data_IF_006026246789
#
_entry.id   IF_006026246789
#
_cell.length_a   1.000
_cell.length_b   1.000
_cell.length_c   1.000
_cell.angle_alpha   90.00
_cell.angle_beta   90.00
_cell.angle_gamma   90.00
#
_symmetry.space_group_name_H-M   'P 1'
#
loop_
_entity.id
_entity.type
_entity.pdbx_description
1 polymer ?
#
# COMPACT_ATOMS: atom_id res chain seq x y z
N UNK A 1 -36.66 -23.24 -12.21
CA UNK A 1 -36.30 -23.10 -13.56
C UNK A 1 -35.07 -23.83 -13.73
N UNK A 2 -35.29 -24.73 -13.36
CA UNK A 2 -33.68 -25.80 -13.42
C UNK A 2 -33.46 -26.90 -14.76
N UNK A 3 -32.29 -26.61 -15.34
CA UNK A 3 -31.76 -27.64 -16.37
C UNK A 3 -31.44 -26.15 -18.11
N UNK A 4 -29.90 -26.22 -18.27
CA UNK A 4 -29.32 -26.36 -19.97
C UNK A 4 -28.38 -26.17 -18.99
N UNK A 5 -27.22 -27.09 -19.11
CA UNK A 5 -25.74 -27.00 -19.95
C UNK A 5 -24.82 -27.71 -19.21
N UNK A 6 -24.85 -28.65 -20.07
CA UNK A 6 -23.94 -30.18 -20.36
C UNK A 6 -22.73 -29.27 -21.55
N UNK A 7 -21.66 -29.42 -20.80
CA UNK A 7 -20.22 -29.60 -22.10
C UNK A 7 -19.64 -27.92 -22.67
N UNK A 8 -18.54 -27.65 -21.77
CA UNK A 8 -17.50 -27.32 -23.09
C UNK A 8 -16.02 -27.41 -21.56
N UNK A 9 -15.28 -28.50 -21.20
CA UNK A 9 -14.43 -28.25 -20.30
C UNK A 9 -13.32 -28.34 -21.88
N UNK A 10 -13.30 -27.33 -22.43
CA UNK A 10 -11.83 -26.85 -22.62
C UNK A 10 -10.56 -26.94 -21.65
N UNK A 11 -9.67 -27.65 -21.78
CA UNK A 11 -8.41 -27.59 -20.80
C UNK A 11 -7.78 -26.18 -20.88
N UNK A 12 -8.33 -25.46 -19.99
CA UNK A 12 -7.58 -24.23 -19.13
C UNK A 12 -6.07 -24.97 -18.75
N UNK A 13 -4.62 -24.45 -19.21
CA UNK A 13 -3.65 -24.52 -18.91
C UNK A 13 -3.34 -24.40 -17.21
N UNK A 14 -3.54 -25.35 -16.41
CA UNK A 14 -3.97 -25.45 -14.72
C UNK A 14 -2.75 -24.79 -14.29
N UNK A 15 -1.81 -24.67 -15.39
CA UNK A 15 -0.46 -24.18 -14.35
C UNK A 15 -0.31 -22.98 -13.72
N UNK A 16 -1.25 -22.34 -14.52
CA UNK A 16 -1.31 -20.51 -13.81
C UNK A 16 -2.48 -20.69 -12.27
N UNK A 17 -3.46 -21.12 -12.55
CA UNK A 17 -3.92 -21.48 -11.01
C UNK A 17 -4.01 -22.48 -10.20
N UNK A 18 -3.08 -23.38 -10.26
CA UNK A 18 -2.59 -24.35 -9.53
C UNK A 18 -1.79 -23.25 -8.26
N UNK A 19 -0.35 -22.54 -8.74
CA UNK A 19 0.42 -21.60 -7.44
C UNK A 19 -0.74 -20.72 -6.95
N UNK A 20 -2.08 -20.38 -7.09
CA UNK A 20 -2.41 -19.18 -6.41
C UNK A 20 -3.06 -20.29 -4.64
N UNK A 21 -3.86 -21.91 -5.12
CA UNK A 21 -4.49 -22.42 -4.10
C UNK A 21 -4.32 -22.96 -3.10
N UNK A 22 -2.71 -22.77 -3.01
CA UNK A 22 -2.29 -23.17 -1.70
C UNK A 22 -1.94 -22.36 -1.08
N UNK A 23 -2.92 -21.47 0.34
CA UNK A 23 -3.21 -20.78 1.13
C UNK A 23 -4.17 -21.05 1.91
N UNK A 24 -4.51 -21.04 3.24
CA UNK A 24 -5.71 -21.46 4.04
C UNK A 24 -6.60 -20.28 4.12
N UNK A 25 -7.72 -20.72 4.66
CA UNK A 25 -8.86 -19.62 5.40
C UNK A 25 -8.06 -18.72 5.80
N UNK A 26 -8.46 -17.56 5.44
CA UNK A 26 -8.24 -16.50 6.44
C UNK A 26 -9.39 -16.04 7.51
N UNK A 27 -9.25 -16.24 8.63
CA UNK A 27 -9.87 -15.92 9.58
C UNK A 27 -10.05 -14.07 9.58
N UNK A 28 -11.10 -13.64 9.79
CA UNK A 28 -11.16 -12.24 9.82
C UNK A 28 -10.65 -11.52 10.63
N UNK A 29 -9.66 -10.97 10.70
CA UNK A 29 -9.04 -10.23 12.18
C UNK A 29 -10.04 -9.30 12.60
N UNK A 30 -10.20 -9.90 14.11
CA UNK A 30 -11.06 -9.17 14.93
C UNK A 30 -9.90 -7.85 15.16
N UNK A 31 -10.66 -6.91 15.55
CA UNK A 31 -9.79 -5.53 15.72
C UNK A 31 -9.40 -5.45 17.12
N UNK A 32 -8.77 -5.66 17.69
CA UNK A 32 -8.49 -5.19 19.33
C UNK A 32 -9.11 -3.75 19.08
N UNK A 33 -9.53 -3.35 20.88
CA UNK A 33 -10.25 -2.26 21.37
C UNK A 33 -9.11 -0.99 21.17
N UNK A 34 -7.75 -1.24 20.86
CA UNK A 34 -6.95 -0.07 21.10
C UNK A 34 -6.41 0.03 19.85
N UNK A 35 -6.79 -0.81 18.72
CA UNK A 35 -6.35 -0.41 17.32
C UNK A 35 -6.43 0.30 16.50
N UNK A 36 -5.43 1.03 16.43
CA UNK A 36 -5.81 2.84 15.96
C UNK A 36 -4.35 2.45 14.45
N UNK A 37 -5.13 3.26 13.36
CA UNK A 37 -4.31 3.65 12.17
C UNK A 37 -4.46 4.95 11.37
N UNK A 38 -3.32 5.48 10.68
CA UNK A 38 -3.80 6.80 10.31
C UNK A 38 -3.87 6.24 8.38
N UNK A 39 -4.73 7.00 7.61
CA UNK A 39 -4.76 7.18 6.21
C UNK A 39 -4.24 8.36 5.71
N UNK A 40 -3.87 8.17 5.11
CA UNK A 40 -3.58 9.80 4.16
C UNK A 40 -3.77 9.24 2.67
N UNK A 41 -4.81 10.08 2.06
CA UNK A 41 -4.85 10.40 0.58
C UNK A 41 -4.63 11.34 -0.04
N UNK A 42 -3.28 11.08 -1.08
CA UNK A 42 -2.66 12.74 -1.42
C UNK A 42 -3.85 13.14 -2.48
N UNK A 43 -4.69 12.23 -3.43
CA UNK A 43 -5.76 13.04 -4.47
C UNK A 43 -6.86 13.67 -3.38
N UNK A 44 -7.43 13.05 -2.66
CA UNK A 44 -8.63 14.19 -1.97
C UNK A 44 -7.58 14.83 -0.87
N UNK A 45 -6.42 14.88 -0.42
CA UNK A 45 -5.61 15.84 0.24
C UNK A 45 -6.22 15.85 2.24
N UNK A 46 -6.34 14.83 2.11
CA UNK A 46 -6.88 14.20 3.58
C UNK A 46 -6.26 12.88 4.40
N UNK A 47 -5.99 13.46 5.54
CA UNK A 47 -5.71 12.21 6.28
C UNK A 47 -6.69 12.00 7.59
N UNK A 48 -6.53 10.77 7.63
CA UNK A 48 -8.07 9.99 8.13
C UNK A 48 -7.55 9.53 9.38
N UNK A 49 -8.14 9.52 10.37
CA UNK A 49 -7.51 8.92 12.07
C UNK A 49 -8.85 7.40 12.29
N UNK A 50 -8.16 6.40 11.84
CA UNK A 50 -9.16 5.05 12.26
C UNK A 50 -8.61 4.43 13.38
N UNK A 51 -9.98 4.01 14.10
CA UNK A 51 -9.81 3.15 15.14
C UNK A 51 -10.73 2.15 14.97
N UNK A 52 -10.57 0.60 15.05
CA UNK A 52 -11.22 -0.47 15.59
C UNK A 52 -12.22 -0.16 14.26
N UNK A 53 -11.86 -0.18 12.36
CA UNK A 53 -11.90 0.02 11.28
C UNK A 53 -13.09 0.72 11.22
N UNK A 54 -13.12 1.84 12.26
CA UNK A 54 -13.87 3.24 11.65
C UNK A 54 -13.31 4.33 11.59
N UNK A 55 -13.69 5.07 11.37
CA UNK A 55 -13.56 6.57 10.82
C UNK A 55 -13.94 7.57 12.47
N UNK A 56 -12.57 8.28 13.11
CA UNK A 56 -12.82 8.41 14.41
C UNK A 56 -12.92 10.90 14.01
N UNK A 57 -12.01 10.65 12.97
CA UNK A 57 -11.58 11.77 12.26
C UNK A 57 -11.08 12.06 11.05
N UNK A 58 -11.33 12.96 10.09
CA UNK A 58 -10.58 13.60 9.35
C UNK A 58 -9.96 15.31 9.17
N UNK A 59 -8.90 15.45 8.58
CA UNK A 59 -8.59 16.62 7.86
C UNK A 59 -8.04 16.63 6.92
N UNK A 60 -7.99 18.15 6.74
CA UNK A 60 -7.09 18.59 5.48
C UNK A 60 -5.33 18.32 5.81
N UNK A 61 -5.09 17.60 4.88
CA UNK A 61 -3.52 18.09 4.60
C UNK A 61 -3.07 18.71 3.40
N UNK A 62 -1.71 19.12 3.59
CA UNK A 62 -0.64 19.47 2.54
C UNK A 62 0.35 18.44 2.40
N UNK A 63 1.06 18.00 1.10
CA UNK A 63 2.03 17.25 0.84
C UNK A 63 3.10 18.11 0.27
N UNK A 64 4.85 17.02 -0.74
CA UNK A 64 5.69 17.79 -0.90
C UNK A 64 5.36 18.47 -2.41
N UNK A 65 5.92 19.14 -2.92
CA UNK A 65 5.71 20.24 -3.51
C UNK A 65 5.39 19.23 -5.33
N UNK A 66 6.12 17.83 -5.08
CA UNK A 66 5.71 17.12 -6.26
C UNK A 66 4.58 16.02 -5.51
N UNK A 67 3.09 16.20 -5.87
CA UNK A 67 2.26 15.42 -5.43
C UNK A 67 2.01 14.29 -6.14
N UNK A 68 1.82 14.25 -7.55
CA UNK A 68 1.82 13.19 -8.74
C UNK A 68 2.87 11.99 -8.63
N UNK A 69 3.61 12.07 -7.87
CA UNK A 69 4.64 10.67 -7.34
C UNK A 69 5.18 10.34 -6.31
N UNK A 70 5.41 9.18 -5.97
CA UNK A 70 5.79 9.15 -4.53
C UNK A 70 7.47 8.99 -4.63
N UNK A 71 7.38 9.15 -2.91
CA UNK A 71 9.31 9.57 -2.88
C UNK A 71 10.27 8.80 -2.68
N UNK A 72 10.97 8.90 -4.12
CA UNK A 72 11.95 7.74 -4.23
C UNK A 72 13.54 8.05 -3.85
N UNK A 73 13.72 9.88 -4.01
CA UNK A 73 14.83 10.49 -3.81
C UNK A 73 14.98 11.28 -2.65
N UNK A 74 16.09 11.63 -2.16
CA UNK A 74 16.48 12.85 -1.70
C UNK A 74 16.30 14.32 -2.86
N UNK A 75 15.45 15.29 -2.11
CA UNK A 75 15.42 16.41 -2.93
C UNK A 75 13.72 16.22 -4.37
N UNK A 76 13.19 15.09 -4.49
CA UNK A 76 12.30 14.85 -5.27
C UNK A 76 11.26 15.85 -4.89
N UNK A 77 10.76 16.54 -3.55
CA UNK A 77 10.04 17.07 -3.34
C UNK A 77 8.40 16.27 -3.11
N UNK A 78 8.60 15.10 -3.29
CA UNK A 78 7.30 14.15 -3.42
C UNK A 78 7.25 13.54 -1.72
N UNK A 79 6.02 13.34 -1.44
CA UNK A 79 5.62 12.38 -0.11
C UNK A 79 5.47 10.75 -0.32
N UNK A 80 6.05 10.57 0.19
CA UNK A 80 6.23 8.67 -0.24
C UNK A 80 4.86 8.26 0.18
N UNK A 81 4.31 6.81 -1.00
CA UNK A 81 3.49 6.24 -0.62
C UNK A 81 3.59 4.74 -0.32
N UNK A 82 2.50 4.06 0.68
CA UNK A 82 3.04 2.93 1.06
C UNK A 82 2.48 3.33 2.72
N UNK A 83 3.16 1.52 3.20
CA UNK A 83 2.63 1.66 4.44
C UNK A 83 4.00 2.19 5.35
N UNK A 84 3.68 2.93 6.15
CA UNK A 84 5.16 3.36 7.52
C UNK A 84 4.32 3.15 8.69
N UNK A 85 5.25 3.33 10.02
CA UNK A 85 5.31 3.47 11.01
C UNK A 85 5.10 4.81 11.41
N UNK A 86 4.67 4.87 12.50
CA UNK A 86 5.44 6.53 13.47
C UNK A 86 6.78 5.92 14.29
N UNK A 87 7.37 6.42 13.92
CA UNK A 87 8.95 5.77 14.58
C UNK A 87 9.19 6.52 15.80
N UNK A 88 8.60 8.10 16.18
CA UNK A 88 8.88 9.06 17.19
C UNK A 88 7.85 10.15 17.24
N UNK A 89 7.50 11.05 18.23
CA UNK A 89 6.83 12.31 18.32
C UNK A 89 7.45 13.35 18.93
N UNK A 90 7.97 14.12 18.66
CA UNK A 90 7.91 15.48 19.30
C UNK A 90 8.10 16.76 19.09
N UNK A 91 7.85 17.85 20.43
CA UNK A 91 7.40 19.00 20.05
C UNK A 91 8.63 19.44 18.99
N UNK A 92 8.25 20.61 18.20
CA UNK A 92 9.41 20.98 17.53
C UNK A 92 8.66 22.69 17.20
N UNK A 93 9.82 23.59 17.82
CA UNK A 93 9.73 25.23 17.39
C UNK A 93 9.58 25.32 15.92
N UNK A 94 9.74 24.53 14.90
CA UNK A 94 9.69 24.66 13.57
C UNK A 94 8.38 24.61 13.00
N UNK A 95 7.51 23.58 13.52
CA UNK A 95 6.49 22.80 12.86
C UNK A 95 5.70 22.49 13.84
N UNK A 96 5.48 23.11 15.12
CA UNK A 96 4.79 23.36 16.57
C UNK A 96 4.82 21.25 16.57
N UNK A 97 4.42 20.72 16.31
CA UNK A 97 4.43 19.66 16.63
C UNK A 97 4.76 18.44 15.85
N UNK A 98 5.78 17.68 15.87
CA UNK A 98 6.16 16.45 14.57
C UNK A 98 5.79 15.12 14.99
N UNK A 99 5.76 13.93 13.94
CA UNK A 99 5.05 12.73 13.88
C UNK A 99 6.20 12.17 12.99
N UNK A 100 7.33 11.52 13.07
CA UNK A 100 8.63 11.31 11.96
C UNK A 100 8.06 10.08 11.97
N UNK A 101 7.75 9.52 10.52
CA UNK A 101 7.80 8.25 10.16
C UNK A 101 8.92 7.51 10.08
N UNK A 102 8.76 5.98 9.80
CA UNK A 102 10.01 5.03 9.36
C UNK A 102 10.73 5.24 8.01
N UNK A 103 10.44 5.89 7.12
CA UNK A 103 10.71 6.21 5.88
C UNK A 103 12.09 6.64 5.95
N UNK A 104 13.32 5.96 5.09
CA UNK A 104 13.06 5.54 3.89
C UNK A 104 12.85 3.73 5.24
N UNK A 105 11.66 3.23 4.38
CA UNK A 105 11.19 1.53 5.52
C UNK A 105 12.25 0.60 4.61
N UNK A 106 11.76 -0.83 4.52
CA UNK A 106 12.27 -2.03 3.66
C UNK A 106 11.94 -1.95 2.86
N UNK A 107 11.17 -2.19 2.33
CA UNK A 107 9.91 -1.27 0.93
C UNK A 107 10.77 -0.39 0.01
N UNK A 108 11.03 0.71 0.81
CA UNK A 108 11.33 1.72 -0.05
C UNK A 108 12.84 1.64 -0.25
N UNK A 109 13.65 0.92 0.27
CA UNK A 109 15.21 0.18 0.34
C UNK A 109 15.52 -0.65 -0.69
N UNK A 110 14.59 -1.75 -0.88
CA UNK A 110 14.39 -2.81 -1.64
C UNK A 110 14.51 -2.62 -3.09
N UNK A 111 13.08 -1.58 -3.00
CA UNK A 111 12.95 -1.20 -4.19
C UNK A 111 13.71 -0.13 -5.28
N UNK A 112 14.59 0.85 -4.16
CA UNK A 112 15.52 1.53 -4.58
C UNK A 112 17.15 1.02 -4.88
N UNK A 113 17.72 -0.33 -4.44
CA UNK A 113 18.59 -1.41 -5.08
C UNK A 113 18.17 -2.11 -5.97
N UNK A 114 16.90 -2.60 -6.01
CA UNK A 114 16.49 -3.27 -7.74
C UNK A 114 16.06 -2.20 -8.54
N UNK A 115 15.71 -0.64 -8.42
CA UNK A 115 16.03 0.33 -9.60
C UNK A 115 17.53 0.85 -9.79
N UNK A 116 18.21 0.48 -9.11
CA UNK A 116 19.54 0.90 -9.43
C UNK A 116 20.09 2.07 -8.55
N UNK A 117 19.40 2.74 -7.86
CA UNK A 117 19.12 3.72 -7.12
C UNK A 117 19.89 3.84 -5.57
N UNK A 118 20.42 2.84 -5.58
CA UNK A 118 21.30 2.38 -4.40
C UNK A 118 22.81 1.30 -4.82
N UNK A 119 23.83 1.61 -4.57
CA UNK A 119 25.19 0.89 -4.64
C UNK A 119 24.99 -0.34 -4.06
N UNK A 120 25.54 -1.53 -4.09
CA UNK A 120 25.59 -2.60 -2.57
C UNK A 120 25.80 -2.44 -1.45
N UNK A 121 26.93 -1.17 -1.18
CA UNK A 121 26.97 -0.60 0.03
C UNK A 121 26.35 0.23 0.84
N UNK A 122 25.61 1.37 0.05
CA UNK A 122 24.45 2.29 0.26
C UNK A 122 23.44 1.11 0.59
N UNK A 123 23.00 0.12 0.33
CA UNK A 123 21.94 -1.08 0.70
C UNK A 123 22.30 -1.58 1.89
N UNK A 124 23.28 -2.19 2.38
CA UNK A 124 23.84 -2.34 3.23
C UNK A 124 23.77 -1.83 4.43
N UNK A 125 24.06 -0.66 4.06
CA UNK A 125 24.13 0.94 5.29
C UNK A 125 22.33 1.18 5.80
N UNK A 126 21.81 1.03 4.58
CA UNK A 126 20.17 1.31 5.32
C UNK A 126 19.63 0.05 5.84
N UNK A 127 19.91 -1.34 5.16
CA UNK A 127 19.49 -2.37 5.77
C UNK A 127 19.92 -2.61 7.41
N UNK A 128 21.42 -2.22 7.91
CA UNK A 128 21.46 -2.20 8.69
C UNK A 128 21.15 -1.20 9.70
N UNK A 129 20.32 0.31 9.32
CA UNK A 129 19.64 1.40 9.51
C UNK A 129 18.76 1.13 10.04
N UNK A 130 17.94 0.55 9.17
CA UNK A 130 17.05 0.02 9.58
C UNK A 130 16.34 -1.09 10.44
N UNK A 131 17.19 -2.29 10.53
CA UNK A 131 17.42 -3.09 11.70
C UNK A 131 17.32 -2.21 12.90
N UNK A 132 18.37 -1.51 12.80
CA UNK A 132 18.76 -0.50 14.31
C UNK A 132 17.51 0.55 14.40
N UNK A 133 16.53 0.37 14.13
CA UNK A 133 15.44 1.80 13.69
C UNK A 133 15.85 2.80 14.02
N UNK A 134 16.80 2.93 12.89
CA UNK A 134 17.17 4.32 12.44
C UNK A 134 16.75 4.89 11.05
N UNK A 135 17.47 6.13 10.46
CA UNK A 135 17.04 6.46 9.51
C UNK A 135 18.35 7.27 8.84
N UNK A 136 19.09 7.06 7.12
CA UNK A 136 20.32 7.66 6.79
C UNK A 136 19.53 8.60 6.61
N UNK A 137 20.37 9.48 6.59
CA UNK A 137 20.62 10.79 5.30
C UNK A 137 20.81 10.49 3.90
N UNK A 138 20.65 9.73 3.43
CA UNK A 138 21.62 9.05 1.51
C UNK A 138 20.81 9.51 0.64
N UNK A 139 20.69 9.07 -0.34
CA UNK A 139 20.36 9.05 -1.47
C UNK A 139 18.58 9.14 -1.70
N UNK A 140 18.11 8.41 -1.01
CA UNK A 140 16.76 8.40 -0.58
C UNK A 140 16.21 9.16 0.36
N UNK A 141 17.21 10.21 0.92
CA UNK A 141 16.79 11.20 1.94
C UNK A 141 15.97 10.42 3.62
N UNK A 142 15.58 11.31 4.45
CA UNK A 142 14.79 11.28 5.52
C UNK A 142 14.45 12.31 5.87
N UNK A 143 13.51 12.06 6.64
CA UNK A 143 13.09 13.17 7.95
C UNK A 143 11.38 13.34 7.87
N UNK A 144 10.77 12.19 6.75
CA UNK A 144 9.53 12.37 6.38
C UNK A 144 8.83 12.29 7.96
N UNK A 145 7.69 13.39 7.84
CA UNK A 145 6.48 13.16 9.31
C UNK A 145 5.21 13.74 8.77
N UNK A 146 4.76 14.05 9.37
CA UNK A 146 3.18 14.50 9.99
C UNK A 146 3.17 15.81 10.52
N UNK A 147 3.48 16.70 10.30
CA UNK A 147 3.47 17.89 11.04
C UNK A 147 2.62 19.26 11.10
N UNK A 148 2.89 20.31 12.17
CA UNK A 148 1.48 21.49 11.89
C UNK A 148 2.30 22.09 11.04
N UNK A 149 2.48 23.61 11.31
CA UNK A 149 2.89 25.00 10.57
C UNK A 149 2.03 25.21 9.47
N UNK A 150 0.69 24.25 9.12
CA UNK A 150 -0.79 25.06 8.78
C UNK A 150 -0.81 24.98 6.95
N UNK A 151 -1.71 25.47 6.24
CA UNK A 151 -2.23 24.57 5.17
C UNK A 151 -2.54 26.47 4.54
N UNK A 152 -2.36 26.31 3.41
CA UNK A 152 -2.47 27.25 2.56
C UNK A 152 -4.10 27.24 1.84
N UNK A 153 -4.96 27.90 3.05
CA UNK A 153 -6.04 27.88 2.26
C UNK A 153 -6.78 29.53 1.52
N UNK A 154 -7.97 29.39 0.65
CA UNK A 154 -7.95 30.45 0.10
C UNK A 154 -10.07 30.43 0.42
N UNK A 155 -9.93 30.96 1.56
CA UNK A 155 -11.55 31.36 1.93
C UNK A 155 -11.83 30.71 3.14
N UNK A 156 -12.39 29.93 3.69
CA UNK A 156 -12.40 29.26 4.57
C UNK A 156 -12.42 27.89 4.37
N UNK A 157 -12.72 27.44 3.10
CA UNK A 157 -13.08 26.17 2.85
C UNK A 157 -12.01 25.04 1.48
N UNK A 158 -11.61 26.07 0.78
CA UNK A 158 -10.63 25.61 -0.27
C UNK A 158 -9.11 25.62 0.18
N UNK A 159 -8.52 24.59 0.40
CA UNK A 159 -7.00 24.38 0.21
C UNK A 159 -6.14 24.55 -1.30
N UNK A 160 -5.28 25.07 -0.85
CA UNK A 160 -4.68 25.96 -2.42
C UNK A 160 -3.52 25.51 -2.84
N UNK A 161 -2.49 24.75 -1.87
CA UNK A 161 -0.95 24.63 -2.08
C UNK A 161 -0.50 23.71 -1.43
N UNK A 162 0.23 22.59 -1.94
CA UNK A 162 1.05 22.00 -1.64
C UNK A 162 2.39 23.02 -1.39
N UNK A 163 2.84 22.57 0.38
CA UNK A 163 4.48 23.32 0.23
C UNK A 163 5.71 22.76 0.73
N UNK A 164 5.55 21.56 1.33
CA UNK A 164 6.67 20.77 1.85
C UNK A 164 7.65 20.11 1.06
N UNK A 165 9.10 19.82 1.38
CA UNK A 165 9.64 18.75 0.53
C UNK A 165 9.49 17.74 0.75
N UNK A 166 8.37 17.24 1.00
CA UNK A 166 7.78 15.66 1.32
C UNK A 166 6.78 15.27 2.69
N UNK A 167 6.96 16.03 3.89
CA UNK A 167 6.15 15.77 4.84
C UNK A 167 4.73 16.27 4.64
N UNK A 168 3.84 15.65 5.51
CA UNK A 168 2.35 15.89 5.40
C UNK A 168 1.95 16.84 6.49
N UNK A 169 1.93 18.24 5.83
CA UNK A 169 1.30 19.25 6.90
C UNK A 169 -0.29 19.52 7.26
N UNK A 170 -0.11 19.50 8.39
CA UNK A 170 -1.71 19.85 8.90
C UNK A 170 -2.13 21.59 9.53
N UNK A 171 -3.20 21.94 9.39
CA UNK A 171 -3.10 22.49 10.63
C UNK A 171 -2.64 22.76 12.22
N UNK A 172 -2.47 23.89 13.17
CA UNK A 172 -1.88 23.01 13.96
C UNK A 172 -2.79 22.47 15.35
N UNK A 173 -4.45 22.85 15.30
CA UNK A 173 -5.25 22.20 16.30
C UNK A 173 -5.48 21.01 15.53
N UNK A 174 -5.56 20.67 14.11
CA UNK A 174 -5.36 19.48 13.19
C UNK A 174 -4.27 18.16 13.95
N UNK A 175 -3.16 19.26 13.97
CA UNK A 175 -2.06 18.32 14.46
C UNK A 175 -2.13 17.91 15.74
N UNK A 176 -2.70 18.78 17.00
CA UNK A 176 -2.61 18.25 18.04
C UNK A 176 -3.26 16.80 17.83
N UNK A 177 -4.58 16.55 17.50
CA UNK A 177 -5.51 15.45 17.51
C UNK A 177 -4.83 14.54 16.88
N UNK A 178 -4.08 14.95 15.76
CA UNK A 178 -2.66 13.70 14.96
C UNK A 178 -1.75 13.16 16.15
N UNK A 179 -1.36 14.12 16.90
CA UNK A 179 -0.53 14.00 18.08
C UNK A 179 -0.67 13.45 19.36
N UNK A 180 -1.97 13.25 19.85
CA UNK A 180 -2.82 12.52 21.29
C UNK A 180 -2.86 11.33 20.44
N UNK A 181 -3.37 11.38 19.43
CA UNK A 181 -4.17 9.98 18.46
C UNK A 181 -2.74 8.85 18.90
N UNK A 182 -1.94 9.23 18.09
CA UNK A 182 -0.66 8.26 17.33
C UNK A 182 0.50 7.70 19.14
N UNK A 183 1.08 7.21 18.41
CA UNK A 183 2.13 6.37 19.31
C UNK A 183 2.77 5.65 18.28
N UNK A 184 4.45 5.59 18.67
CA UNK A 184 5.24 4.87 18.14
C UNK A 184 5.11 3.81 17.80
N UNK A 185 5.25 2.98 16.53
CA UNK A 185 4.41 1.51 15.99
C UNK A 185 3.29 2.30 15.37
N UNK A 186 2.64 3.20 15.47
CA UNK A 186 1.12 3.43 15.14
C UNK A 186 0.85 3.22 13.27
N UNK A 187 0.73 2.62 12.59
CA UNK A 187 0.68 2.64 11.21
C UNK A 187 0.17 3.43 10.50
N UNK A 188 0.65 3.68 9.79
CA UNK A 188 0.23 4.63 8.35
C UNK A 188 0.80 4.61 7.47
N UNK A 189 -1.00 4.96 6.55
CA UNK A 189 -0.88 4.30 5.01
C UNK A 189 -0.81 5.43 4.08
N UNK A 190 -0.04 5.69 2.98
CA UNK A 190 -0.01 6.85 2.39
C UNK A 190 -0.27 6.27 0.83
N UNK A 191 -1.43 6.99 -0.04
CA UNK A 191 -1.54 6.20 -1.22
C UNK A 191 -2.11 7.60 -2.47
N UNK A 192 -2.43 7.31 -3.17
CA UNK A 192 -2.92 8.23 -4.36
C UNK A 192 -3.83 7.47 -5.29
N UNK A 193 -4.86 7.25 -4.99
CA UNK A 193 -6.00 6.76 -6.07
C UNK A 193 -6.29 7.07 -7.42
N UNK A 194 -5.18 8.16 -8.18
CA UNK A 194 -5.14 8.62 -9.21
C UNK A 194 -4.00 7.50 -9.89
N UNK A 195 -3.75 6.81 -9.12
CA UNK A 195 -2.16 6.09 -9.78
C UNK A 195 -2.68 4.45 -10.63
N UNK A 196 -2.21 4.09 -11.30
CA UNK A 196 -2.44 2.38 -11.67
C UNK A 196 -3.05 1.64 -10.36
N UNK A 197 -3.54 1.21 -10.12
CA UNK A 197 -4.05 -0.18 -9.69
C UNK A 197 -2.80 -1.17 -8.99
N UNK A 198 -1.99 -1.26 -10.16
CA UNK A 198 -0.45 -2.44 -10.12
C UNK A 198 0.50 -1.20 -9.62
N UNK A 199 0.42 0.27 -9.70
CA UNK A 199 1.43 1.07 -8.88
C UNK A 199 1.08 1.35 -7.22
N UNK A 200 -0.27 1.56 -7.29
CA UNK A 200 -0.51 1.70 -5.62
C UNK A 200 -0.35 0.42 -4.85
N UNK A 201 -0.89 -1.45 -5.36
CA UNK A 201 -0.61 -2.05 -4.84
C UNK A 201 1.09 -2.30 -4.66
N UNK A 202 1.80 -1.85 -5.59
CA UNK A 202 3.36 -1.85 -5.66
C UNK A 202 4.20 -1.30 -4.69
N UNK A 203 3.36 -0.28 -3.91
CA UNK A 203 3.52 0.76 -2.65
C UNK A 203 3.59 -0.13 -1.30
N UNK A 204 2.50 -1.05 -1.33
CA UNK A 204 2.11 -1.79 -0.40
C UNK A 204 2.81 -3.16 -0.08
N UNK A 205 3.78 -3.55 -1.12
CA UNK A 205 4.34 -4.60 -0.57
C UNK A 205 6.20 -4.32 -0.77
N UNK A 206 6.55 -5.83 0.05
CA UNK A 206 8.27 -5.62 -0.18
C UNK A 206 8.40 -6.77 -1.28
N UNK A 207 9.44 -6.19 -2.29
CA UNK A 207 9.55 -6.95 -3.48
C UNK A 207 10.38 -7.89 -2.97
N UNK A 208 9.68 -9.51 -3.76
CA UNK A 208 10.74 -10.28 -3.30
C UNK A 208 11.81 -10.51 -5.13
N UNK A 209 12.82 -10.69 -4.52
CA UNK A 209 13.89 -10.45 -5.85
C UNK A 209 13.83 -12.29 -6.29
N UNK A 210 13.54 -12.43 -7.90
CA UNK A 210 14.01 -13.37 -8.54
C UNK A 210 15.23 -13.24 -9.17
N UNK A 211 15.33 -14.89 -9.63
CA UNK A 211 17.01 -15.14 -10.38
C UNK A 211 17.07 -14.39 -11.44
N UNK A 212 16.33 -13.69 -12.11
CA UNK A 212 15.96 -13.23 -13.44
C UNK A 212 15.59 -11.59 -13.77
N UNK A 213 16.34 -10.76 -13.16
CA UNK A 213 16.02 -9.13 -13.31
C UNK A 213 15.17 -9.05 -12.95
N UNK A 214 13.80 -9.63 -12.08
CA UNK A 214 12.27 -9.96 -11.86
C UNK A 214 12.25 -9.64 -10.81
N UNK A 215 11.34 -8.80 -10.02
CA UNK A 215 10.94 -9.04 -9.01
C UNK A 215 9.27 -9.85 -8.31
N UNK A 216 8.93 -10.40 -7.82
CA UNK A 216 7.34 -10.82 -7.64
C UNK A 216 7.37 -10.28 -6.06
N UNK A 217 5.71 -10.34 -5.93
CA UNK A 217 5.37 -9.74 -4.92
C UNK A 217 3.90 -10.29 -4.37
N UNK A 218 3.62 -10.49 -3.11
CA UNK A 218 2.22 -11.67 -3.16
C UNK A 218 1.63 -10.74 -1.99
N UNK A 219 0.10 -10.15 -1.91
CA UNK A 219 -0.67 -9.71 -1.47
C UNK A 219 -1.55 -10.29 -1.00
N UNK A 220 -2.09 -10.33 0.30
CA UNK A 220 -3.71 -11.25 0.70
C UNK A 220 -4.38 -10.21 1.31
N UNK A 221 -5.39 -9.35 0.59
CA UNK A 221 -6.49 -8.81 1.17
C UNK A 221 -7.74 -9.52 2.03
N UNK A 222 -7.83 -9.07 2.99
CA UNK A 222 -9.39 -9.58 3.23
C UNK A 222 -10.07 -8.38 3.42
N UNK A 223 -11.24 -8.17 2.25
CA UNK A 223 -12.28 -7.22 2.69
C UNK A 223 -13.50 -7.68 3.96
N UNK A 224 -13.72 -7.25 4.78
CA UNK A 224 -14.78 -8.02 5.94
C UNK A 224 -16.25 -7.55 5.31
N UNK A 225 -16.34 -6.50 5.19
CA UNK A 225 -17.38 -5.81 4.88
C UNK A 225 -18.01 -7.20 3.59
N UNK A 226 -17.47 -7.57 2.43
CA UNK A 226 -17.28 -8.43 1.93
C UNK A 226 -17.28 -9.89 1.92
N UNK A 227 -16.74 -10.46 2.66
CA UNK A 227 -16.12 -11.78 3.37
C UNK A 227 -15.38 -11.80 2.23
N UNK A 228 -14.77 -11.55 1.43
CA UNK A 228 -14.04 -11.51 0.19
C UNK A 228 -12.77 -11.69 0.34
N UNK A 229 -11.56 -13.07 -0.03
CA UNK A 229 -10.10 -12.68 0.40
C UNK A 229 -9.49 -12.34 -1.10
N UNK A 230 -9.11 -11.53 -1.13
CA UNK A 230 -8.24 -10.94 -2.38
C UNK A 230 -6.75 -11.58 -2.76
N UNK A 231 -6.53 -12.67 -3.22
CA UNK A 231 -4.81 -12.88 -3.67
C UNK A 231 -4.45 -12.25 -5.12
N UNK A 232 -3.38 -11.32 -4.28
CA UNK A 232 -2.86 -10.38 -5.39
C UNK A 232 -1.31 -11.03 -6.01
N UNK A 233 -1.02 -11.06 -7.28
CA UNK A 233 0.38 -11.22 -7.28
C UNK A 233 0.94 -10.15 -8.15
N UNK A 234 1.84 -9.52 -7.69
CA UNK A 234 2.61 -8.41 -8.46
C UNK A 234 3.61 -9.19 -9.06
N UNK A 235 4.38 -8.80 -10.42
CA UNK A 235 5.38 -8.77 -10.84
C UNK A 235 5.75 -7.48 -12.09
N UNK A 236 7.38 -7.04 -11.54
CA UNK A 236 7.12 -6.28 -12.61
C UNK A 236 9.78 -7.01 -13.38
N UNK A 237 9.89 -6.49 -13.74
CA UNK A 237 10.91 -6.75 -14.68
C UNK A 237 11.53 -5.40 -15.04
N UNK A 238 13.04 -5.43 -15.14
CA UNK A 238 14.00 -4.41 -15.68
C UNK A 238 13.30 -3.92 -16.81
N UNK A 239 13.53 -4.68 -17.88
CA UNK A 239 12.72 -3.51 -19.13
C UNK A 239 11.55 -3.06 -19.00
N UNK A 240 10.73 -2.94 -17.70
CA UNK A 240 9.46 -2.11 -18.01
C UNK A 240 8.19 -2.90 -17.57
N UNK A 241 8.17 -4.00 -18.16
CA UNK A 241 7.68 -5.15 -18.07
C UNK A 241 6.51 -5.08 -16.49
N UNK A 242 5.23 -5.20 -16.52
CA UNK A 242 4.91 -5.06 -15.27
C UNK A 242 3.49 -6.18 -15.41
N UNK A 243 2.90 -6.91 -14.87
CA UNK A 243 1.79 -7.77 -14.35
C UNK A 243 1.25 -7.41 -12.84
N UNK A 244 -0.19 -7.93 -13.11
CA UNK A 244 -0.88 -8.24 -11.51
C UNK A 244 -1.84 -9.38 -12.27
N UNK A 245 -1.82 -9.99 -11.05
CA UNK A 245 -3.14 -11.42 -11.22
C UNK A 245 -3.95 -10.99 -10.17
N UNK A 246 -5.16 -11.00 -9.63
CA UNK A 246 -5.85 -10.87 -8.65
C UNK A 246 -6.95 -12.09 -8.81
N UNK A 247 -7.39 -12.79 -7.62
CA UNK A 247 -8.34 -13.74 -7.47
C UNK A 247 -8.67 -13.16 -6.24
N UNK A 248 -10.29 -13.42 -6.32
CA UNK A 248 -11.32 -13.05 -5.39
C UNK A 248 -11.80 -14.60 -5.06
N UNK A 249 -12.02 -14.87 -3.83
CA UNK A 249 -12.47 -15.80 -3.24
C UNK A 249 -13.17 -15.50 -1.38
N UNK A 250 -14.32 -15.99 -2.05
CA UNK A 250 -15.64 -15.90 -0.81
C UNK A 250 -14.88 -17.08 0.49
N UNK A 251 -14.82 -15.84 1.32
CA UNK A 251 -13.85 -16.59 2.90
C UNK A 251 -14.06 -17.73 3.15
N UNK A 252 -15.84 -17.92 3.34
CA UNK A 252 -16.61 -18.63 4.20
C UNK A 252 -16.17 -20.24 3.36
N UNK A 253 -16.14 -20.33 1.72
CA UNK A 253 -16.41 -21.45 1.16
C UNK A 253 -14.97 -22.14 0.65
N UNK A 254 -14.13 -20.75 0.64
CA UNK A 254 -13.12 -21.07 -0.48
C UNK A 254 -13.12 -20.64 -1.66
N UNK A 255 -14.43 -20.80 -2.32
CA UNK A 255 -14.50 -20.69 -3.69
C UNK A 255 -14.08 -19.58 -4.80
N UNK A 256 -13.39 -20.03 -5.70
CA UNK A 256 -12.88 -18.46 -6.56
C UNK A 256 -14.48 -17.56 -6.91
N UNK A 257 -14.60 -16.33 -6.76
CA UNK A 257 -15.39 -15.89 -7.38
C UNK A 257 -15.00 -15.54 -8.75
N UNK A 258 -14.47 -14.64 -9.08
CA UNK A 258 -13.26 -14.10 -9.98
C UNK A 258 -11.80 -14.06 -9.90
N UNK A 259 -11.47 -14.01 -11.57
CA UNK A 259 -10.19 -13.92 -11.58
C UNK A 259 -9.90 -12.92 -12.73
N UNK A 260 -8.34 -12.04 -12.43
CA UNK A 260 -8.32 -10.81 -13.32
C UNK A 260 -7.33 -10.93 -13.42
N UNK A 261 -5.97 -10.99 -14.54
CA UNK A 261 -5.07 -10.88 -14.77
C UNK A 261 -4.73 -9.79 -15.87
N UNK A 262 -4.41 -8.89 -15.62
CA UNK A 262 -3.72 -7.55 -16.45
C UNK A 262 -1.55 -8.01 -16.58
N UNK A 263 -1.55 -7.87 -17.98
CA UNK A 263 -0.23 -8.60 -18.27
C UNK A 263 0.45 -7.16 -18.78
N UNK A 264 0.47 -5.78 -18.86
CA UNK A 264 0.87 -4.94 -18.56
C UNK A 264 0.96 -3.97 -17.16
N UNK A 265 0.10 -4.00 -16.27
CA UNK A 265 -0.36 -3.37 -15.36
C UNK A 265 -0.92 -1.61 -15.48
N UNK A 266 -1.85 -1.70 -16.40
CA UNK A 266 -1.69 0.05 -16.98
C UNK A 266 -3.07 0.09 -16.16
N UNK A 267 -3.89 -0.63 -15.67
CA UNK A 267 -4.80 -1.28 -15.53
C UNK A 267 -6.42 -0.52 -15.90
N UNK A 268 -6.22 -1.05 -17.34
CA UNK A 268 -7.32 -1.49 -18.47
C UNK A 268 -7.21 -3.12 -18.95
N UNK A 269 -8.40 -3.35 -19.00
CA UNK A 269 -8.80 -4.85 -19.43
C UNK A 269 -8.08 -4.84 -21.26
N UNK A 270 -7.74 -5.31 -21.72
CA UNK A 270 -7.01 -5.42 -22.71
C UNK A 270 -7.45 -6.94 -23.61
N UNK A 271 -7.37 -7.17 -25.14
CA UNK A 271 -7.52 -8.35 -25.63
C UNK A 271 -6.75 -9.19 -24.71
N UNK A 272 -5.04 -9.02 -24.90
CA UNK A 272 -4.58 -10.23 -24.21
C UNK A 272 -4.63 -10.44 -22.80
N UNK A 273 -5.85 -9.51 -21.88
CA UNK A 273 -5.74 -10.07 -20.60
C UNK A 273 -6.57 -10.88 -20.13
N UNK A 274 -6.93 -11.65 -19.21
CA UNK A 274 -7.82 -12.63 -18.82
C UNK A 274 -8.59 -12.33 -17.63
N UNK A 275 -9.60 -12.68 -17.82
CA UNK A 275 -11.00 -11.99 -17.09
C UNK A 275 -12.11 -13.26 -16.98
N UNK A 276 -12.16 -13.54 -15.73
CA UNK A 276 -13.13 -15.05 -15.29
C UNK A 276 -13.95 -14.38 -14.20
N UNK A 277 -15.21 -14.48 -14.10
CA UNK A 277 -16.33 -14.59 -13.16
C UNK A 277 -17.36 -15.51 -13.38
N UNK A 278 -17.05 -16.05 -12.08
CA UNK A 278 -18.61 -16.61 -11.77
C UNK A 278 -19.85 -16.09 -11.03
N UNK A 279 -19.41 -14.99 -10.72
CA UNK A 279 -20.70 -13.82 -10.56
C UNK A 279 -20.77 -13.31 -11.86
N UNK A 280 -22.41 -13.42 -11.91
CA UNK A 280 -22.68 -13.15 -14.17
C UNK A 280 -22.40 -11.92 -14.37
N UNK A 281 -21.00 -11.51 -14.62
CA UNK A 281 -20.67 -10.17 -14.85
C UNK A 281 -20.50 -9.56 -13.69
N UNK A 282 -19.35 -9.64 -12.72
CA UNK A 282 -18.30 -8.59 -12.19
C UNK A 282 -18.75 -7.33 -12.05
N UNK A 283 -19.72 -6.48 -12.02
CA UNK A 283 -19.88 -5.74 -12.67
C UNK A 283 -18.64 -4.60 -13.01
N UNK A 284 -18.16 -3.98 -13.92
CA UNK A 284 -17.61 -2.58 -14.09
C UNK A 284 -15.50 -3.18 -14.09
N UNK A 285 -15.32 -4.74 -14.08
CA UNK A 285 -13.99 -4.69 -14.73
C UNK A 285 -12.64 -4.37 -13.52
N UNK A 286 -11.36 -3.94 -14.13
CA UNK A 286 -10.18 -3.94 -13.33
C UNK A 286 -10.57 -2.25 -12.77
N UNK A 287 -11.72 -1.78 -13.41
CA UNK A 287 -11.87 0.11 -12.45
C UNK A 287 -13.10 -0.44 -10.99
N UNK A 288 -13.51 -1.28 -11.76
CA UNK A 288 -14.55 -1.54 -10.02
C UNK A 288 -13.76 -2.41 -9.12
N UNK A 289 -12.54 -3.27 -9.37
CA UNK A 289 -11.77 -3.37 -8.66
C UNK A 289 -10.84 -3.02 -8.08
N UNK A 290 -10.17 -1.61 -8.60
CA UNK A 290 -9.87 -0.74 -8.14
C UNK A 290 -10.31 0.05 -6.85
N UNK A 291 -11.45 0.50 -7.49
CA UNK A 291 -12.73 1.15 -6.37
C UNK A 291 -12.97 0.24 -5.02
N UNK A 292 -13.19 -0.68 -5.30
CA UNK A 292 -14.06 -1.84 -4.10
C UNK A 292 -12.40 -2.07 -3.32
N UNK A 293 -11.33 -2.29 -3.86
CA UNK A 293 -10.02 -2.32 -3.08
C UNK A 293 -9.97 -1.16 -2.10
N UNK A 294 -9.52 -0.01 -2.97
CA UNK A 294 -9.16 1.20 -2.11
C UNK A 294 -10.53 1.80 -1.39
N UNK A 295 -11.68 1.57 -1.60
CA UNK A 295 -12.46 2.19 -0.41
C UNK A 295 -12.55 0.99 0.68
N UNK A 296 -12.26 -0.17 0.95
CA UNK A 296 -12.18 -1.15 1.77
C UNK A 296 -10.64 -1.19 2.36
N UNK A 297 -9.34 -1.28 1.94
CA UNK A 297 -8.44 -1.03 2.49
C UNK A 297 -7.60 -0.07 3.18
N UNK A 298 -8.37 1.15 3.73
CA UNK A 298 -8.49 2.06 4.54
C UNK A 298 -9.02 1.24 6.22
N UNK A 299 -9.87 0.78 5.83
CA UNK A 299 -10.16 0.00 7.27
C UNK A 299 -9.77 -1.26 7.58
N UNK A 300 -9.06 -1.65 6.74
CA UNK A 300 -8.26 -3.07 7.13
C UNK A 300 -6.55 -2.97 7.07
N UNK A 301 -6.21 -1.86 7.07
CA UNK A 301 -4.91 -1.52 7.15
C UNK A 301 -4.31 -2.50 8.19
N UNK A 302 -4.83 -3.20 9.32
CA UNK A 302 -3.76 -3.76 10.29
C UNK A 302 -3.95 -5.39 9.52
N UNK A 303 -4.48 -6.20 8.56
CA UNK A 303 -4.84 -6.93 7.84
C UNK A 303 -3.78 -7.01 6.78
N UNK A 304 -3.42 -5.73 6.07
CA UNK A 304 -1.82 -5.77 5.63
C UNK A 304 -0.85 -5.59 6.40
N UNK A 305 -0.64 -5.66 7.65
CA UNK A 305 0.83 -5.41 8.02
C UNK A 305 0.87 -6.69 8.84
N UNK A 306 -0.10 -7.79 9.17
CA UNK A 306 -0.31 -8.63 10.25
C UNK A 306 0.41 -10.10 8.99
N UNK A 307 0.06 -10.23 7.83
CA UNK A 307 0.51 -10.93 7.01
C UNK A 307 1.93 -10.87 6.86
N UNK A 308 2.55 -9.45 6.44
CA UNK A 308 4.30 -9.41 5.87
C UNK A 308 4.86 -9.80 7.25
N UNK A 309 4.49 -9.21 8.78
CA UNK A 309 5.30 -9.59 9.70
C UNK A 309 5.45 -11.06 10.00
N UNK A 310 4.88 -12.00 9.22
CA UNK A 310 4.88 -13.53 8.96
C UNK A 310 6.11 -13.99 8.13
N UNK A 311 6.44 -12.92 6.89
CA UNK A 311 7.29 -13.35 5.80
C UNK A 311 8.77 -12.56 6.06
N UNK A 312 8.94 -12.00 6.78
CA UNK A 312 10.05 -10.99 7.14
C UNK A 312 11.10 -12.71 8.26
N UNK A 313 10.32 -13.35 8.94
CA UNK A 313 10.63 -13.92 10.37
C UNK A 313 11.01 -15.36 9.22
N UNK A 314 11.03 -15.62 8.06
CA UNK A 314 10.86 -16.93 7.45
C UNK A 314 12.34 -16.51 6.22
N UNK A 315 13.06 -15.38 5.93
CA UNK A 315 14.13 -15.23 4.92
C UNK A 315 15.11 -14.81 5.67
N UNK A 316 14.87 -14.40 7.05
CA UNK A 316 16.00 -14.30 7.95
C UNK A 316 17.30 -15.52 8.22
N UNK A 317 16.66 -16.53 7.32
CA UNK A 317 17.55 -18.19 7.43
C UNK A 317 17.75 -18.55 5.54
N UNK A 318 17.79 -17.79 5.10
CA UNK A 318 18.64 -18.11 3.61
C UNK A 318 19.67 -17.49 3.47
N UNK A 319 21.17 -17.37 3.52
CA UNK A 319 22.41 -17.84 3.09
C UNK A 319 22.25 -17.20 1.43
N UNK A 320 22.44 -16.16 0.85
CA UNK A 320 22.91 -15.72 -0.46
C UNK A 320 22.73 -17.03 -1.77
#
# INVERSE_FOLDING_TARGET
MLKIFKGFFRLFSLAGIIFLFLGGFSFPFQTRKDDKWIVIEKASKTLTLYQQGKEIASFPCSFGLNPLISKSKKGDLATPEGLYKVRYKRPSRKYYLFVGLDYPNLKDIRKAFWEGRLTEEEYQQYLEAYKAGRSLDGPLGNGIGIHGGGLYRKGKSRLVRNWTHGCIALADRDMESVYRFVEPGTPVLIYNRNRSFFEIMSELVVPDFLKEDGWQARLNLFLSEYQLDLKILLSAKRNGARAIEVVGIESFSGRPLFYVRDLNGNGALEPLDRFYSRLGGFPGGYPFLQRLVLDEVPKEVLNLIQKEDFRMALKDGAHY
#
